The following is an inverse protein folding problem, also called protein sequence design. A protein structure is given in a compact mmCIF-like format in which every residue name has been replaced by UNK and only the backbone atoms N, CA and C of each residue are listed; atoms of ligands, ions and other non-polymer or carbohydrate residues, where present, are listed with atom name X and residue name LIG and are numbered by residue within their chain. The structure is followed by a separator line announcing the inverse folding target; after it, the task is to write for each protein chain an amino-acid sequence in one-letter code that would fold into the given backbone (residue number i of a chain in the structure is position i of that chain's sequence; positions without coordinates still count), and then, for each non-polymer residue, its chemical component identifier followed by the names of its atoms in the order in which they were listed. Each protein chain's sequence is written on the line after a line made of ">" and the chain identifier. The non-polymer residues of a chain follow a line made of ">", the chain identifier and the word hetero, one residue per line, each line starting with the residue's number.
data_IF_920380492554
#
_entry.id   IF_920380492554
#
_cell.length_a   1.000
_cell.length_b   1.000
_cell.length_c   1.000
_cell.angle_alpha   90.00
_cell.angle_beta   90.00
_cell.angle_gamma   90.00
#
_symmetry.space_group_name_H-M   'P 1'
#
loop_
_entity.id
_entity.type
_entity.pdbx_description
1 polymer ?
#
# COMPACT_ATOMS: atom_id res chain seq x y z
N UNK A 1 -14.33 -21.72 -3.10
CA UNK A 1 -13.27 -20.91 -2.91
C UNK A 1 -13.36 -19.81 -3.28
N UNK A 2 -14.49 -18.83 -2.78
CA UNK A 2 -15.30 -17.48 -3.34
C UNK A 2 -15.52 -16.17 -2.54
N UNK A 3 -15.91 -16.82 -1.16
CA UNK A 3 -16.81 -15.58 -0.46
C UNK A 3 -15.50 -14.75 0.61
N UNK A 4 -14.54 -15.45 1.38
CA UNK A 4 -12.87 -15.23 1.65
C UNK A 4 -12.73 -14.43 1.04
N UNK A 5 -12.10 -14.53 -0.37
CA UNK A 5 -11.70 -13.62 -1.05
C UNK A 5 -11.99 -12.60 -1.73
N UNK A 6 -13.54 -12.67 -1.92
CA UNK A 6 -14.26 -10.88 -2.24
C UNK A 6 -14.22 -10.16 -0.75
N UNK A 7 -14.48 -10.54 0.10
CA UNK A 7 -14.28 -10.29 1.90
C UNK A 7 -12.96 -9.53 1.39
N UNK A 8 -11.91 -10.34 1.35
CA UNK A 8 -10.02 -9.99 1.19
C UNK A 8 -10.27 -8.58 0.42
N UNK A 9 -10.85 -8.92 -0.76
CA UNK A 9 -10.64 -8.05 -1.60
C UNK A 9 -11.75 -6.32 -1.72
N UNK A 10 -12.68 -6.49 -0.78
CA UNK A 10 -13.69 -5.52 -0.40
C UNK A 10 -13.27 -4.51 1.35
N UNK A 11 -12.30 -5.48 2.37
CA UNK A 11 -11.44 -4.50 2.51
C UNK A 11 -10.35 -4.21 2.20
N UNK A 12 -9.25 -4.70 1.42
CA UNK A 12 -8.46 -3.86 0.60
C UNK A 12 -9.04 -2.93 -0.37
N UNK A 13 -10.08 -2.92 -0.97
CA UNK A 13 -10.56 -1.80 -1.95
C UNK A 13 -10.59 -0.56 -0.52
N UNK A 14 -11.67 -1.15 0.34
CA UNK A 14 -11.76 0.29 1.45
C UNK A 14 -10.14 0.66 1.92
N UNK A 15 -9.72 0.27 2.10
CA UNK A 15 -8.18 0.40 2.74
C UNK A 15 -7.50 0.83 1.63
N UNK A 16 -7.30 0.59 0.71
CA UNK A 16 -6.69 1.78 -0.85
C UNK A 16 -7.49 2.84 -0.75
N UNK A 17 -8.97 2.94 -0.47
CA UNK A 17 -9.41 4.78 -1.02
C UNK A 17 -9.44 5.03 0.33
N UNK A 18 -9.29 4.91 1.47
CA UNK A 18 -8.68 5.81 2.68
C UNK A 18 -7.25 5.86 2.44
N UNK A 19 -6.37 5.56 1.84
CA UNK A 19 -4.73 5.31 1.67
C UNK A 19 -4.64 6.54 0.46
N UNK A 20 -5.41 6.22 -0.69
CA UNK A 20 -5.60 6.95 -1.84
C UNK A 20 -5.91 8.46 -1.13
N UNK A 21 -6.80 9.00 -0.38
CA UNK A 21 -7.12 10.34 0.53
C UNK A 21 -6.16 10.39 1.76
N UNK A 22 -5.78 9.70 2.65
CA UNK A 22 -4.86 10.12 3.77
C UNK A 22 -3.54 10.36 2.93
N UNK A 23 -2.86 9.97 2.47
CA UNK A 23 -1.92 10.18 1.99
C UNK A 23 -1.80 11.75 1.62
N UNK A 24 -1.97 12.21 0.59
CA UNK A 24 -2.34 13.31 0.20
C UNK A 24 -2.65 14.52 1.39
N UNK A 25 -3.40 14.01 1.79
CA UNK A 25 -4.02 14.99 3.26
C UNK A 25 -2.87 14.89 4.40
N UNK A 26 -2.61 14.07 4.76
CA UNK A 26 -2.14 13.88 5.91
C UNK A 26 -0.69 13.79 5.96
N UNK A 27 0.24 12.55 5.27
CA UNK A 27 1.35 12.10 4.73
C UNK A 27 2.11 13.26 3.76
N UNK A 28 1.56 13.75 3.42
CA UNK A 28 2.04 14.61 2.38
C UNK A 28 2.34 15.92 3.10
N UNK A 29 1.73 16.43 4.24
CA UNK A 29 2.08 17.43 5.06
C UNK A 29 3.60 17.02 6.02
N UNK A 30 4.33 15.64 5.56
CA UNK A 30 5.65 15.62 6.52
C UNK A 30 6.85 16.38 5.17
N UNK A 31 6.73 16.09 4.31
CA UNK A 31 7.48 16.46 3.00
C UNK A 31 7.13 18.23 2.27
N UNK A 32 5.97 18.07 2.47
CA UNK A 32 5.29 19.37 1.35
C UNK A 32 5.16 20.50 2.82
N UNK A 33 5.31 21.90 2.70
CA UNK A 33 4.98 22.60 4.26
C UNK A 33 3.79 23.19 4.04
N UNK A 34 3.13 23.09 5.52
CA UNK A 34 2.19 23.32 6.00
C UNK A 34 0.92 24.39 5.23
N UNK A 35 1.75 25.59 4.88
CA UNK A 35 0.94 26.63 4.27
C UNK A 35 0.28 26.15 2.70
N UNK A 36 0.39 24.50 2.14
CA UNK A 36 0.03 24.70 1.44
C UNK A 36 -1.52 23.53 1.52
N UNK A 37 -1.75 23.49 2.93
CA UNK A 37 -2.80 22.63 3.45
C UNK A 37 -3.65 23.46 4.03
N UNK A 38 -5.04 23.23 4.07
CA UNK A 38 -5.73 23.96 4.79
C UNK A 38 -5.77 23.71 6.25
N UNK A 39 -5.94 24.71 7.34
CA UNK A 39 -5.48 25.35 8.63
C UNK A 39 -6.11 24.19 9.01
N UNK A 40 -7.47 23.09 9.18
CA UNK A 40 -7.94 22.05 9.41
C UNK A 40 -7.49 21.22 9.23
N UNK A 41 -6.62 20.97 7.94
CA UNK A 41 -5.69 19.29 8.00
C UNK A 41 -4.19 19.44 8.74
N UNK A 42 -3.95 21.24 8.99
CA UNK A 42 -2.95 20.84 10.13
C UNK A 42 -3.03 20.53 11.37
N UNK A 43 -4.39 21.48 11.81
CA UNK A 43 -4.88 21.22 13.24
C UNK A 43 -5.05 19.61 13.70
N UNK A 44 -5.75 18.92 12.16
CA UNK A 44 -6.24 17.68 13.20
C UNK A 44 -4.51 16.66 13.08
N UNK A 45 -3.61 16.81 12.05
CA UNK A 45 -2.38 16.46 12.42
C UNK A 45 -1.73 16.62 13.03
N UNK A 46 -1.92 17.72 13.98
CA UNK A 46 -0.97 18.38 15.54
C UNK A 46 -2.00 17.77 16.65
N UNK A 47 -3.18 17.51 16.88
CA UNK A 47 -3.86 16.61 17.67
C UNK A 47 -3.76 15.48 17.24
N UNK A 48 -3.59 14.99 16.43
CA UNK A 48 -3.34 13.74 16.31
C UNK A 48 -1.82 13.38 17.04
N UNK A 49 -0.85 14.11 16.30
CA UNK A 49 0.50 13.95 16.83
C UNK A 49 0.38 13.98 18.70
N UNK A 50 -0.08 15.22 19.09
CA UNK A 50 0.07 15.28 20.13
C UNK A 50 -0.73 13.71 20.68
N UNK A 51 -1.71 13.33 20.57
CA UNK A 51 -2.66 12.36 21.29
C UNK A 51 -2.13 11.25 21.52
N UNK A 52 -1.17 10.50 20.48
CA UNK A 52 -0.39 9.53 19.91
C UNK A 52 1.42 9.82 20.60
N UNK A 53 1.28 10.88 21.41
CA UNK A 53 2.90 11.10 21.24
C UNK A 53 3.75 10.90 19.98
N UNK A 54 3.58 10.86 19.12
CA UNK A 54 4.04 10.38 17.68
C UNK A 54 5.19 10.95 17.84
N UNK A 55 6.13 10.90 18.28
CA UNK A 55 8.09 11.34 18.03
C UNK A 55 8.51 11.50 16.45
N UNK A 56 8.46 10.60 15.64
CA UNK A 56 8.76 10.91 14.25
C UNK A 56 7.97 11.82 13.81
N UNK A 57 6.47 12.02 14.20
CA UNK A 57 6.07 13.33 13.03
C UNK A 57 6.80 14.40 14.01
N UNK A 58 6.85 15.14 15.19
CA UNK A 58 7.80 15.62 15.69
C UNK A 58 8.86 16.10 15.39
N UNK A 59 10.05 15.23 15.59
CA UNK A 59 11.62 15.21 15.10
C UNK A 59 11.90 15.13 13.93
N UNK A 60 10.99 14.55 12.60
CA UNK A 60 11.14 14.90 11.28
C UNK A 60 12.60 13.78 10.94
N UNK A 61 12.47 12.93 11.50
CA UNK A 61 14.42 12.14 11.55
C UNK A 61 14.62 12.13 9.91
N UNK A 62 15.31 12.19 9.33
CA UNK A 62 15.77 12.00 7.41
C UNK A 62 14.98 11.10 7.15
N UNK A 63 15.28 9.37 8.17
CA UNK A 63 14.73 7.95 7.20
C UNK A 63 13.34 8.36 7.09
N UNK A 64 12.30 8.90 8.01
CA UNK A 64 11.18 8.98 7.95
C UNK A 64 10.62 10.07 6.78
N UNK A 65 11.02 10.88 7.02
CA UNK A 65 10.78 12.09 5.35
C UNK A 65 11.52 11.50 4.39
N UNK A 66 12.31 10.48 3.82
CA UNK A 66 12.63 9.25 2.66
C UNK A 66 11.36 8.50 3.12
N UNK A 67 11.13 7.83 4.07
CA UNK A 67 9.73 6.76 3.91
C UNK A 67 8.55 7.37 3.03
N UNK A 68 7.90 8.67 3.99
CA UNK A 68 7.54 9.89 3.55
C UNK A 68 7.12 10.17 2.04
N UNK A 69 8.58 10.51 1.39
CA UNK A 69 8.25 10.64 -0.38
C UNK A 69 7.94 9.17 -1.11
N UNK A 70 8.94 7.81 -0.28
CA UNK A 70 8.47 6.90 -1.16
C UNK A 70 7.02 6.50 -1.13
N UNK A 71 6.29 6.64 0.01
CA UNK A 71 5.05 6.69 0.39
C UNK A 71 4.03 7.81 -0.84
N UNK A 72 4.39 8.78 -1.05
CA UNK A 72 4.12 9.59 -2.09
C UNK A 72 4.12 9.19 -3.56
N UNK A 73 5.15 9.27 -3.64
CA UNK A 73 5.59 9.03 -5.02
C UNK A 73 5.43 7.44 -5.94
N UNK A 74 5.29 6.77 -4.92
CA UNK A 74 5.64 5.21 -5.41
C UNK A 74 4.61 4.54 -4.50
N UNK A 75 3.82 4.73 -3.48
CA UNK A 75 2.99 3.92 -2.83
C UNK A 75 1.68 4.70 -3.30
N UNK A 76 1.46 6.20 -3.43
CA UNK A 76 0.39 6.77 -3.47
C UNK A 76 -0.24 6.46 -4.83
N UNK A 77 0.43 6.62 -5.72
CA UNK A 77 0.24 6.20 -7.33
C UNK A 77 -0.51 4.67 -7.47
N UNK A 78 0.78 3.88 -6.73
CA UNK A 78 0.26 2.13 -6.50
C UNK A 78 -0.87 1.65 -6.47
N UNK A 79 -1.60 2.77 -5.00
CA UNK A 79 -2.64 2.95 -4.31
C UNK A 79 -3.59 2.52 -5.43
N UNK A 80 -3.84 3.67 -5.87
CA UNK A 80 -5.15 4.35 -6.76
C UNK A 80 -4.85 3.45 -8.19
N UNK A 81 -3.77 3.05 -8.85
CA UNK A 81 -3.74 1.91 -9.95
C UNK A 81 -4.29 0.17 -8.88
N UNK A 82 -4.63 0.41 -8.15
CA UNK A 82 -5.03 -1.05 -7.08
C UNK A 82 -6.52 -0.88 -6.67
N UNK A 83 -6.82 0.02 -6.76
CA UNK A 83 -8.25 0.47 -6.86
C UNK A 83 -8.87 0.20 -7.94
N UNK A 84 -8.13 0.91 -9.14
CA UNK A 84 -8.76 0.66 -10.44
C UNK A 84 -8.80 -0.97 -11.20
N UNK A 85 -7.37 -1.56 -10.24
CA UNK A 85 -7.62 -3.22 -10.64
C UNK A 85 -8.20 -3.84 -9.98
N UNK A 86 -8.90 -3.17 -8.73
CA UNK A 86 -10.18 -3.88 -7.72
C UNK A 86 -11.04 -3.53 -8.99
N UNK A 87 -11.49 -2.71 -8.75
CA UNK A 87 -12.84 -1.62 -9.37
C UNK A 87 -13.01 -2.75 -11.08
N UNK A 88 -11.99 -2.77 -11.56
CA UNK A 88 -12.22 -3.32 -13.20
C UNK A 88 -11.87 -4.64 -12.91
N UNK A 89 -11.74 -5.23 -12.25
CA UNK A 89 -11.47 -6.57 -12.14
C UNK A 89 -10.41 -7.17 -13.33
N UNK A 90 -9.12 -6.52 -13.25
CA UNK A 90 -8.10 -6.64 -13.56
C UNK A 90 -7.02 -7.58 -13.76
N UNK A 91 -6.54 -8.55 -14.60
CA UNK A 91 -5.80 -9.55 -13.91
C UNK A 91 -4.42 -9.41 -13.03
N UNK A 92 -3.79 -8.27 -13.30
CA UNK A 92 -2.65 -7.26 -13.22
C UNK A 92 -2.48 -7.09 -11.74
N UNK A 93 -3.80 -6.96 -11.10
CA UNK A 93 -4.10 -6.51 -9.80
C UNK A 93 -3.43 -7.50 -8.96
N UNK A 94 -3.44 -9.05 -8.68
CA UNK A 94 -2.89 -9.31 -7.96
C UNK A 94 -1.02 -9.06 -7.62
N UNK A 95 -0.83 -8.97 -8.76
CA UNK A 95 1.09 -8.28 -8.79
C UNK A 95 1.10 -6.92 -8.36
N UNK A 96 0.38 -5.95 -9.01
CA UNK A 96 0.20 -4.77 -8.52
C UNK A 96 -0.07 -4.45 -7.05
N UNK A 97 -0.78 -5.34 -6.21
CA UNK A 97 -0.97 -5.59 -4.92
C UNK A 97 -0.16 -6.25 -4.29
N UNK A 98 0.51 -7.03 -4.52
CA UNK A 98 1.82 -7.91 -4.01
C UNK A 98 2.89 -6.87 -3.64
N UNK A 99 2.90 -5.83 -4.56
CA UNK A 99 3.97 -4.85 -4.87
C UNK A 99 4.28 -3.77 -3.84
N UNK A 100 2.50 -3.59 -3.82
CA UNK A 100 2.45 -2.38 -3.18
C UNK A 100 2.50 -2.92 -1.59
N UNK A 101 1.90 -3.85 -1.22
CA UNK A 101 1.73 -4.85 0.12
C UNK A 101 3.34 -5.16 0.89
N UNK A 102 3.92 -5.74 -0.03
CA UNK A 102 5.94 -5.53 -0.02
C UNK A 102 6.01 -4.59 0.53
N UNK A 103 6.04 -3.39 -0.51
CA UNK A 103 7.03 -2.11 -0.16
C UNK A 103 6.31 -1.47 0.89
N UNK A 104 5.29 -1.42 1.43
CA UNK A 104 3.97 -0.73 2.84
C UNK A 104 4.42 -1.58 3.60
N UNK A 105 4.80 -2.86 3.57
CA UNK A 105 5.47 -3.72 4.78
C UNK A 105 6.97 -3.12 5.57
N UNK A 106 7.32 -3.25 4.48
CA UNK A 106 8.99 -3.24 4.82
C UNK A 106 9.18 -1.46 4.91
N UNK A 107 8.21 -1.02 4.87
CA UNK A 107 8.23 0.86 5.69
C UNK A 107 7.80 0.78 6.82
N UNK A 108 6.70 -0.17 7.12
CA UNK A 108 6.16 -0.38 8.51
C UNK A 108 6.84 -0.54 9.44
N UNK A 109 7.67 -1.95 8.96
CA UNK A 109 8.83 -2.47 9.54
C UNK A 109 10.18 -1.93 10.16
N UNK A 110 10.51 -0.94 9.22
CA UNK A 110 11.61 0.25 9.33
C UNK A 110 11.03 0.90 10.57
N UNK A 111 9.35 1.43 10.06
CA UNK A 111 8.71 2.36 11.70
C UNK A 111 9.38 1.59 12.54
N UNK A 112 8.15 0.67 12.95
CA UNK A 112 8.20 -0.20 14.12
C UNK A 112 9.28 -0.38 14.84
N UNK A 113 10.47 -1.13 14.08
CA UNK A 113 12.12 -1.23 14.67
C UNK A 113 12.55 0.37 15.03
N UNK A 114 12.19 1.19 14.47
CA UNK A 114 12.69 2.14 14.95
C UNK A 114 12.22 2.64 16.49
N UNK A 115 10.62 2.70 16.22
CA UNK A 115 9.87 2.66 16.93
C UNK A 115 10.27 1.76 18.64
N UNK A 116 9.85 0.51 18.59
CA UNK A 116 10.57 -0.60 19.35
C UNK A 116 11.84 0.28 20.15
N UNK A 117 13.12 -0.20 19.10
CA UNK A 117 14.35 0.35 19.27
C UNK A 117 14.77 1.39 20.06
N UNK A 118 13.79 2.67 20.22
CA UNK A 118 14.13 3.65 20.44
C UNK A 118 13.50 3.93 21.81
N UNK A 119 12.84 3.06 22.35
CA UNK A 119 11.81 2.92 23.73
C UNK A 119 10.81 3.86 24.21
N UNK A 120 10.65 4.86 23.18
CA UNK A 120 10.22 5.98 23.01
C UNK A 120 8.68 5.69 22.73
N UNK A 121 8.26 4.24 22.01
CA UNK A 121 7.23 4.35 21.48
C UNK A 121 5.93 4.04 22.64
N UNK A 122 4.65 4.46 22.21
CA UNK A 122 3.94 4.30 23.32
C UNK A 122 3.10 3.20 23.25
N UNK A 123 2.80 2.41 24.03
CA UNK A 123 1.47 1.23 23.60
C UNK A 123 0.04 1.64 22.62
N UNK A 124 -0.04 2.73 22.85
CA UNK A 124 -1.30 3.29 22.07
C UNK A 124 -0.65 3.66 20.31
N UNK A 125 0.17 4.28 20.35
CA UNK A 125 1.26 4.04 18.77
C UNK A 125 1.32 2.84 18.38
N UNK A 126 1.67 1.69 18.86
CA UNK A 126 2.15 0.55 18.62
C UNK A 126 0.99 -0.20 18.28
N UNK A 127 -0.80 0.02 18.78
CA UNK A 127 -1.63 -0.37 18.64
C UNK A 127 -2.23 0.20 17.82
N UNK A 128 -2.02 1.40 17.33
CA UNK A 128 -2.41 1.94 15.87
C UNK A 128 -1.82 1.71 15.00
N UNK A 129 -0.49 0.89 14.91
CA UNK A 129 0.07 0.35 13.59
C UNK A 129 -0.29 -1.10 13.10
N UNK A 130 -1.18 -1.82 14.08
CA UNK A 130 -1.37 -3.16 13.72
C UNK A 130 -2.11 -3.20 13.00
N UNK A 131 -3.58 -2.26 12.52
CA UNK A 131 -4.50 -2.81 11.48
C UNK A 131 -3.53 -2.31 10.24
N UNK A 132 -2.44 -1.46 10.36
CA UNK A 132 -1.87 -1.11 8.99
C UNK A 132 -1.07 -2.35 8.53
N UNK A 133 -0.38 -2.69 9.28
CA UNK A 133 0.61 -3.95 9.48
C UNK A 133 -0.06 -5.69 8.75
N UNK A 134 -1.78 -5.15 9.87
CA UNK A 134 -2.52 -6.70 9.46
C UNK A 134 -2.86 -6.43 7.90
N UNK A 135 -3.11 -5.44 7.30
CA UNK A 135 -3.52 -4.63 6.22
C UNK A 135 -2.52 -5.17 4.73
N UNK A 136 -1.19 -4.44 5.19
CA UNK A 136 0.23 -4.89 4.69
C UNK A 136 0.26 -5.83 4.18
N UNK A 137 0.22 -7.28 4.93
CA UNK A 137 0.06 -8.83 5.50
C UNK A 137 -0.69 -9.16 4.37
N UNK A 138 -2.46 -9.00 4.64
CA UNK A 138 -3.21 -8.87 3.94
C UNK A 138 -3.51 -8.57 2.54
N UNK A 139 -2.27 -8.07 2.15
CA UNK A 139 -2.36 -7.12 0.36
C UNK A 139 -1.27 -8.18 -0.33
N UNK A 140 -0.18 -8.63 0.85
CA UNK A 140 0.95 -9.37 0.47
C UNK A 140 0.20 -10.60 -0.29
N UNK A 141 0.06 -11.05 0.94
CA UNK A 141 -1.01 -12.82 0.78
C UNK A 141 -2.16 -12.67 -0.90
N UNK A 142 -2.67 -11.71 -0.41
CA UNK A 142 -3.64 -11.77 -2.08
C UNK A 142 -2.89 -11.68 -3.10
N UNK A 143 -2.20 -10.79 -3.58
CA UNK A 143 -1.13 -10.75 -4.24
C UNK A 143 -0.44 -11.82 -4.94
N UNK A 144 -0.29 -12.91 -3.75
CA UNK A 144 0.14 -14.13 -4.00
C UNK A 144 -0.16 -15.11 -4.29
N UNK A 145 -1.78 -15.21 -4.14
CA UNK A 145 -2.69 -15.84 -4.78
C UNK A 145 -2.71 -15.92 -6.13
N UNK A 146 -2.76 -17.38 -6.80
CA UNK A 146 -2.45 -17.36 -8.22
C UNK A 146 -3.80 -16.77 -8.70
N UNK A 147 -3.57 -15.92 -9.45
CA UNK A 147 -4.95 -16.11 -10.29
C UNK A 147 -5.41 -16.93 -11.57
N UNK A 148 -6.20 -17.43 -11.02
CA UNK A 148 -6.66 -18.31 -12.43
C UNK A 148 -6.55 -17.87 -13.89
N UNK A 149 -5.23 -17.77 -13.55
CA UNK A 149 -5.36 -16.59 -15.72
C UNK A 149 -5.39 -17.98 -16.39
N UNK A 150 -6.59 -18.34 -17.41
CA UNK A 150 -6.73 -18.85 -18.09
C UNK A 150 -5.15 -18.26 -19.08
N UNK A 151 -4.19 -18.98 -18.81
CA UNK A 151 -3.01 -18.11 -19.72
C UNK A 151 -3.76 -18.20 -21.41
N UNK A 152 -3.34 -16.96 -22.00
CA UNK A 152 -3.74 -16.64 -23.24
C UNK A 152 -2.46 -18.34 -23.97
N UNK A 153 -3.14 -18.71 -24.68
CA UNK A 153 -2.97 -20.06 -25.49
C UNK A 153 -2.18 -19.23 -26.77
N UNK A 154 -0.81 -18.30 -26.46
CA UNK A 154 0.17 -18.32 -27.17
C UNK A 154 0.95 -19.50 -27.88
N UNK A 155 0.17 -20.32 -29.23
CA UNK A 155 0.91 -21.18 -29.51
C UNK A 155 -0.08 -22.31 -30.49
N UNK A 156 -1.11 -22.07 -30.86
CA UNK A 156 -1.08 -22.87 -32.07
C UNK A 156 -0.37 -22.01 -33.37
N UNK A 157 0.79 -22.22 -33.73
CA UNK A 157 1.32 -22.44 -34.88
C UNK A 157 0.67 -23.21 -36.26
N UNK A 158 0.33 -22.47 -36.86
CA UNK A 158 -0.58 -23.32 -38.14
C UNK A 158 0.44 -24.15 -38.52
N UNK A 159 0.63 -25.68 -38.75
CA UNK A 159 1.18 -26.45 -39.31
C UNK A 159 1.63 -25.96 -40.74
N UNK A 160 2.80 -25.62 -41.00
CA UNK A 160 2.93 -25.67 -42.70
C UNK A 160 3.32 -26.86 -43.09
N UNK A 161 2.02 -27.24 -43.71
CA UNK A 161 1.91 -28.17 -44.70
C UNK A 161 3.05 -28.52 -45.98
N UNK A 162 4.32 -28.88 -45.59
CA UNK A 162 5.38 -29.26 -45.88
C UNK A 162 4.99 -30.63 -46.89
N UNK A 163 4.36 -30.20 -47.89
CA UNK A 163 4.16 -31.05 -49.19
C UNK A 163 5.87 -31.78 -49.33
N UNK A 164 5.65 -32.99 -49.44
CA UNK A 164 6.53 -33.51 -49.85
C UNK A 164 6.54 -33.58 -51.44
N UNK A 165 7.83 -33.36 -52.63
CA UNK A 165 7.80 -33.51 -53.86
C UNK A 165 8.86 -34.89 -54.08
N UNK A 166 8.06 -35.78 -54.46
CA UNK A 166 8.87 -37.19 -55.25
C UNK A 166 9.34 -36.84 -56.47
#
# INVERSE_FOLDING_TARGET
>A
MGALIKLIDAMLFLFFIVIALAVPLIDAQMVVPANYFPDFLVDLKVWYTREFAHYLVIEKPNFFVGLAWLELLFQWPLSIVNLYGIAAGKSWFSTSCLLYGVSFFTSLVAILSELVGSHRASDKLLTMYSPFMGFAVLATLRGLLPHSSKAPTIGKRPALDRKKKV
#
